data_IF_592416394152
#
_entry.id   IF_592416394152
#
_cell.length_a   1.000
_cell.length_b   1.000
_cell.length_c   1.000
_cell.angle_alpha   90.00
_cell.angle_beta   90.00
_cell.angle_gamma   90.00
#
_symmetry.space_group_name_H-M   'P 1'
#
loop_
_entity.id
_entity.type
_entity.pdbx_description
1 polymer ?
#
# COMPACT_ATOMS: atom_id res chain seq x y z
N UNK A 1 -7.23 10.45 -5.57
CA UNK A 1 -7.52 10.76 -4.04
C UNK A 1 -6.70 9.35 -3.52
N UNK A 2 -6.53 9.49 -2.49
CA UNK A 2 -5.90 8.14 -1.84
C UNK A 2 -6.59 7.82 -0.51
N UNK A 3 -6.79 6.63 -0.23
CA UNK A 3 -7.11 6.19 1.19
C UNK A 3 -6.06 6.84 2.09
N UNK A 4 -6.91 7.35 3.02
CA UNK A 4 -6.12 7.46 4.99
C UNK A 4 -5.02 6.61 5.31
N UNK A 5 -5.69 5.34 5.28
CA UNK A 5 -5.48 4.54 5.72
C UNK A 5 -5.19 3.09 4.93
N UNK A 6 -4.85 1.86 5.17
CA UNK A 6 -4.33 0.64 4.40
C UNK A 6 -5.99 -0.04 4.64
N UNK A 7 -6.15 -1.22 3.54
CA UNK A 7 -7.44 -2.04 3.65
C UNK A 7 -7.51 -2.79 4.93
N UNK A 8 -8.27 -2.41 6.27
CA UNK A 8 -8.24 -3.18 7.59
C UNK A 8 -9.35 -4.82 7.10
N UNK A 9 -8.94 -5.22 8.40
CA UNK A 9 -10.25 -6.91 8.32
C UNK A 9 -10.99 -6.05 8.61
N UNK A 10 -11.57 -5.39 9.60
CA UNK A 10 -13.20 -4.94 9.40
C UNK A 10 -13.70 -4.57 7.84
N UNK A 11 -13.03 -4.04 6.79
CA UNK A 11 -13.36 -3.16 6.11
C UNK A 11 -13.15 -4.92 4.71
N UNK A 12 -12.42 -5.74 4.84
CA UNK A 12 -12.11 -6.55 4.12
C UNK A 12 -13.18 -7.63 4.12
N UNK A 13 -13.52 -8.26 5.58
CA UNK A 13 -14.59 -9.45 6.50
C UNK A 13 -15.98 -9.13 5.03
N UNK A 14 -16.24 -7.90 5.06
CA UNK A 14 -17.38 -8.03 3.70
C UNK A 14 -17.49 -8.35 2.45
N UNK A 15 -15.90 -7.79 1.82
CA UNK A 15 -15.59 -8.99 0.72
C UNK A 15 -15.47 -10.32 0.52
N UNK A 16 -14.92 -10.68 1.68
CA UNK A 16 -14.85 -12.45 1.95
C UNK A 16 -16.29 -12.50 1.85
N UNK A 17 -17.39 -12.10 2.95
CA UNK A 17 -18.50 -12.67 2.85
C UNK A 17 -19.49 -12.47 1.79
N UNK A 18 -19.44 -11.50 1.11
CA UNK A 18 -20.25 -11.34 -0.28
C UNK A 18 -20.01 -12.32 -1.18
N UNK A 19 -18.15 -12.58 -1.59
CA UNK A 19 -17.91 -13.48 -2.70
C UNK A 19 -17.93 -14.98 -2.01
N UNK A 20 -17.89 -15.27 -1.31
CA UNK A 20 -18.04 -16.56 -0.50
C UNK A 20 -15.95 -16.80 -0.43
N UNK A 21 -15.16 -16.08 -0.75
CA UNK A 21 -13.91 -16.46 -0.26
C UNK A 21 -13.15 -16.59 1.24
N UNK A 22 -12.70 -17.28 1.58
CA UNK A 22 -12.01 -17.52 2.73
C UNK A 22 -11.26 -16.25 3.53
N UNK A 23 -11.62 -16.57 4.33
CA UNK A 23 -10.82 -15.14 5.78
C UNK A 23 -9.63 -15.17 5.46
N UNK A 24 -8.70 -13.97 5.39
CA UNK A 24 -7.36 -14.04 5.20
C UNK A 24 -6.43 -14.54 6.98
N UNK A 25 -5.43 -15.11 7.44
CA UNK A 25 -5.31 -15.57 8.28
C UNK A 25 -4.70 -14.26 9.08
N UNK A 26 -5.05 -13.72 10.33
CA UNK A 26 -4.87 -12.61 11.29
C UNK A 26 -3.14 -12.92 11.88
N UNK A 27 -2.85 -14.28 12.26
CA UNK A 27 -1.91 -14.81 12.86
C UNK A 27 -1.59 -14.66 14.32
N UNK A 28 -3.12 -14.80 14.71
CA UNK A 28 -3.57 -14.65 15.86
C UNK A 28 -3.39 -13.41 16.72
N UNK A 29 -3.08 -12.45 15.99
CA UNK A 29 -2.78 -10.65 16.25
C UNK A 29 -4.17 -9.91 16.57
N UNK A 30 -5.20 -10.48 15.86
CA UNK A 30 -6.28 -9.97 16.16
C UNK A 30 -6.83 -9.59 14.62
N UNK A 31 -8.37 -9.33 14.13
CA UNK A 31 -8.83 -8.61 13.15
C UNK A 31 -9.16 -6.64 13.76
N UNK A 32 -10.16 -6.45 12.80
CA UNK A 32 -10.82 -5.37 13.29
C UNK A 32 -9.97 -3.81 12.59
N UNK A 33 -9.29 -2.69 13.03
CA UNK A 33 -8.76 -1.66 12.36
C UNK A 33 -7.21 -2.03 12.22
N UNK A 34 -6.86 -3.39 12.39
CA UNK A 34 -5.43 -3.96 11.59
C UNK A 34 -5.81 -4.01 10.16
N UNK A 35 -4.31 -3.86 9.67
CA UNK A 35 -4.21 -3.80 8.36
C UNK A 35 -4.93 -5.45 7.67
N UNK A 36 -5.33 -5.69 6.83
CA UNK A 36 -5.68 -6.47 6.48
C UNK A 36 -4.20 -7.32 5.62
N UNK A 37 -4.01 -8.38 6.12
CA UNK A 37 -3.00 -9.02 5.84
C UNK A 37 -3.23 -10.57 4.98
N UNK A 38 -1.92 -11.20 4.73
CA UNK A 38 -2.30 -12.11 3.79
C UNK A 38 -2.65 -12.23 2.63
N UNK A 39 -2.77 -11.25 1.61
CA UNK A 39 -3.60 -11.43 0.69
C UNK A 39 -2.55 -10.91 -0.61
N UNK A 40 -2.91 -11.54 -1.58
CA UNK A 40 -1.87 -11.12 -2.40
C UNK A 40 -2.29 -10.30 -3.55
N UNK A 41 -1.72 -10.06 -4.53
CA UNK A 41 -1.28 -8.48 -5.54
C UNK A 41 -3.56 -8.61 -6.45
N UNK A 42 -3.53 -10.17 -6.07
CA UNK A 42 -4.60 -10.31 -7.51
C UNK A 42 -6.08 -10.35 -5.86
N UNK A 43 -6.12 -10.41 -5.01
CA UNK A 43 -7.23 -10.01 -4.06
C UNK A 43 -7.67 -9.21 -3.95
N UNK A 44 -6.18 -7.61 -4.04
CA UNK A 44 -6.76 -6.14 -3.62
C UNK A 44 -7.32 -5.52 -5.06
N UNK A 45 -6.75 -6.50 -6.16
CA UNK A 45 -7.11 -5.55 -7.21
C UNK A 45 -8.92 -6.23 -7.53
N UNK A 46 -9.15 -7.34 -7.07
CA UNK A 46 -10.72 -7.99 -6.80
C UNK A 46 -11.12 -7.07 -5.73
N UNK A 47 -11.02 -6.99 -4.69
CA UNK A 47 -11.18 -6.34 -3.76
C UNK A 47 -11.65 -4.56 -4.13
N UNK A 48 -10.66 -4.08 -5.15
CA UNK A 48 -10.96 -2.59 -5.88
C UNK A 48 -12.38 -2.89 -6.54
N UNK A 49 -12.79 -3.85 -7.74
CA UNK A 49 -13.81 -4.54 -8.42
C UNK A 49 -15.22 -4.49 -7.31
N UNK A 50 -14.48 -4.94 -6.61
CA UNK A 50 -15.86 -5.19 -5.39
C UNK A 50 -16.61 -4.04 -4.74
N UNK A 51 -15.30 -3.50 -4.15
CA UNK A 51 -15.82 -2.17 -3.49
C UNK A 51 -16.55 -1.14 -4.41
N UNK A 52 -15.96 -1.07 -5.86
CA UNK A 52 -16.39 0.03 -7.00
C UNK A 52 -18.08 -0.71 -7.21
N UNK A 53 -18.19 -2.04 -7.40
CA UNK A 53 -19.48 -2.42 -7.69
C UNK A 53 -20.39 -2.14 -6.62
N UNK A 54 -19.86 -2.14 -5.28
CA UNK A 54 -20.91 -1.88 -4.00
C UNK A 54 -21.22 -0.12 -4.21
N UNK A 55 -20.48 0.17 -4.69
CA UNK A 55 -20.83 2.07 -4.29
C UNK A 55 -21.36 2.47 -6.12
N UNK A 56 -21.41 1.24 -7.18
CA UNK A 56 -22.74 1.57 -8.49
C UNK A 56 -21.76 2.63 -9.56
N UNK A 57 -19.93 2.06 -9.32
CA UNK A 57 -18.89 2.30 -10.10
C UNK A 57 -18.51 1.85 -11.34
N UNK A 58 -18.01 2.21 -12.21
CA UNK A 58 -17.32 1.43 -13.26
C UNK A 58 -16.15 0.76 -12.34
N UNK A 59 -16.05 -0.70 -12.52
CA UNK A 59 -14.48 -1.16 -12.44
C UNK A 59 -13.71 -1.42 -13.25
N UNK A 60 -12.41 -0.78 -12.22
CA UNK A 60 -10.93 -0.51 -13.24
C UNK A 60 -10.60 -1.72 -13.75
N UNK A 61 -10.75 -2.93 -13.22
CA UNK A 61 -9.82 -4.27 -13.92
C UNK A 61 -10.97 -5.10 -14.47
N UNK A 62 -10.41 -5.53 -16.06
CA UNK A 62 -10.62 -6.79 -16.42
C UNK A 62 -9.42 -7.57 -15.89
N UNK A 63 -10.22 -8.58 -15.04
CA UNK A 63 -9.64 -10.17 -14.85
C UNK A 63 -9.70 -11.48 -15.58
N UNK A 64 -8.88 -11.92 -16.30
CA UNK A 64 -9.02 -13.06 -16.73
C UNK A 64 -7.99 -14.01 -15.87
N UNK A 65 -8.13 -14.41 -15.60
CA UNK A 65 -7.34 -15.86 -14.39
C UNK A 65 -5.74 -14.56 -13.63
N UNK A 66 -4.97 -14.58 -14.23
CA UNK A 66 -3.91 -13.68 -14.05
C UNK A 66 -3.43 -12.72 -14.85
N UNK A 67 -4.49 -12.51 -16.02
CA UNK A 67 -4.12 -11.41 -16.79
C UNK A 67 -5.41 -10.44 -16.29
N UNK A 68 -4.32 -9.27 -16.07
CA UNK A 68 -5.22 -8.26 -15.12
C UNK A 68 -4.94 -6.17 -16.12
N UNK A 69 -6.42 -6.54 -16.88
CA UNK A 69 -6.50 -5.32 -17.67
C UNK A 69 -7.20 -3.86 -17.27
N UNK A 70 -6.10 -2.99 -16.48
CA UNK A 70 -6.91 -1.67 -16.40
C UNK A 70 -7.65 -0.53 -17.22
N UNK A 71 -9.24 -0.66 -17.18
CA UNK A 71 -9.97 0.41 -17.81
C UNK A 71 -9.10 2.20 -17.02
N UNK A 72 -7.94 3.00 -17.38
CA UNK A 72 -7.66 3.62 -16.37
C UNK A 72 -8.85 5.06 -16.81
N UNK A 73 -9.60 5.15 -17.31
CA UNK A 73 -10.86 5.62 -17.75
C UNK A 73 -12.20 5.64 -17.13
N UNK A 74 -12.10 4.44 -16.24
CA UNK A 74 -13.29 4.02 -15.25
C UNK A 74 -13.21 5.23 -14.25
N UNK A 75 -14.36 5.27 -13.11
CA UNK A 75 -13.98 6.16 -12.24
C UNK A 75 -14.31 5.07 -10.51
N UNK A 76 -13.79 3.75 -11.00
CA UNK A 76 -13.54 3.00 -9.86
C UNK A 76 -12.61 3.25 -8.81
N UNK A 77 -12.39 2.74 -7.99
CA UNK A 77 -11.56 1.91 -6.98
C UNK A 77 -10.27 1.09 -7.73
N UNK A 78 -9.02 1.23 -7.44
CA UNK A 78 -7.97 0.67 -7.76
C UNK A 78 -6.94 0.89 -6.59
N UNK A 79 -5.93 0.04 -7.00
CA UNK A 79 -4.70 0.11 -6.71
C UNK A 79 -3.90 1.76 -6.93
N UNK A 80 -3.09 2.23 -6.26
CA UNK A 80 -2.01 3.64 -6.56
C UNK A 80 -1.46 3.00 -7.63
N UNK A 81 -0.84 3.62 -8.22
CA UNK A 81 0.68 3.29 -9.49
C UNK A 81 1.29 3.88 -8.53
N UNK A 82 2.65 3.24 -8.00
CA UNK A 82 3.92 3.45 -7.92
C UNK A 82 4.24 5.19 -7.15
N UNK A 83 4.09 5.51 -8.42
CA UNK A 83 4.61 7.35 -8.38
C UNK A 83 3.06 7.79 -7.41
N UNK A 84 2.12 7.52 -8.06
CA UNK A 84 0.90 8.18 -6.79
C UNK A 84 1.06 7.85 -5.35
N UNK A 85 1.68 6.83 -5.12
CA UNK A 85 2.08 6.34 -3.80
C UNK A 85 3.15 7.41 -3.67
N UNK A 86 4.09 7.31 -3.90
CA UNK A 86 5.14 8.18 -3.22
C UNK A 86 5.16 9.85 -3.53
N UNK A 87 4.52 10.29 -3.92
CA UNK A 87 4.10 11.68 -4.31
C UNK A 87 2.90 11.76 -3.21
N UNK A 88 1.75 11.07 -2.49
CA UNK A 88 1.53 10.92 -1.22
C UNK A 88 1.76 10.85 -0.37
N UNK A 89 3.24 9.87 -0.18
CA UNK A 89 3.62 9.19 0.85
C UNK A 89 4.66 10.73 1.22
N UNK A 90 4.95 11.33 0.11
CA UNK A 90 5.96 12.88 0.01
C UNK A 90 4.79 14.28 0.72
N UNK A 91 3.83 14.01 1.08
CA UNK A 91 3.17 14.78 1.30
C UNK A 91 2.68 15.94 0.06
N UNK A 92 2.57 15.27 -1.51
CA UNK A 92 2.37 16.19 -2.49
C UNK A 92 3.84 16.45 -2.91
N UNK A 93 4.75 15.70 -2.83
CA UNK A 93 6.31 15.73 -3.66
C UNK A 93 7.15 16.24 -2.74
N UNK A 94 6.95 16.72 -1.25
CA UNK A 94 8.36 16.97 -0.58
C UNK A 94 9.44 16.38 -0.38
N UNK A 95 10.27 16.86 -0.26
CA UNK A 95 11.69 16.00 -0.08
C UNK A 95 11.93 16.06 1.20
N UNK A 96 10.90 14.67 1.65
CA UNK A 96 11.12 13.89 2.93
C UNK A 96 11.88 12.84 2.77
N UNK A 97 11.62 11.92 3.95
CA UNK A 97 12.62 10.32 3.72
C UNK A 97 11.52 9.52 4.12
N UNK A 98 10.54 9.90 5.16
CA UNK A 98 10.19 9.20 5.47
C UNK A 98 8.83 9.26 5.38
N UNK A 99 7.41 8.39 5.37
CA UNK A 99 5.98 9.22 4.89
C UNK A 99 5.40 9.69 6.25
N UNK A 100 5.99 9.64 7.38
CA UNK A 100 5.85 11.05 8.42
C UNK A 100 5.93 12.24 8.46
N UNK A 101 6.27 12.52 7.00
CA UNK A 101 6.47 14.15 6.43
C UNK A 101 8.13 14.45 7.29
N UNK A 102 8.97 13.60 7.32
CA UNK A 102 10.12 13.98 8.51
C UNK A 102 11.32 13.48 7.67
N UNK A 103 12.66 13.55 7.81
CA UNK A 103 13.73 13.19 7.39
C UNK A 103 13.78 12.46 8.57
N UNK A 104 13.72 11.96 9.66
CA UNK A 104 14.19 11.05 10.47
C UNK A 104 12.71 10.05 10.92
N UNK A 105 12.93 9.16 11.74
CA UNK A 105 11.58 8.17 11.78
C UNK A 105 11.67 7.56 13.31
N UNK A 106 10.86 7.85 14.00
CA UNK A 106 10.84 6.99 15.39
C UNK A 106 10.22 6.08 15.56
N UNK A 107 9.91 5.26 16.91
CA UNK A 107 9.00 4.45 17.01
C UNK A 107 7.80 4.85 18.20
N UNK A 108 7.68 5.81 18.33
CA UNK A 108 6.46 6.80 18.74
C UNK A 108 5.50 7.36 17.24
N UNK A 109 5.96 7.44 16.32
CA UNK A 109 5.58 8.13 15.04
C UNK A 109 5.16 6.93 13.85
N UNK A 110 5.50 5.93 13.88
CA UNK A 110 5.74 4.50 13.12
C UNK A 110 5.92 3.17 13.69
N UNK A 111 5.07 2.27 12.84
CA UNK A 111 5.41 0.85 13.07
C UNK A 111 6.85 0.29 12.53
N UNK A 112 7.88 0.10 13.01
CA UNK A 112 8.76 -0.44 12.66
C UNK A 112 10.21 -1.20 13.18
N UNK A 113 10.96 -2.03 12.60
CA UNK A 113 12.05 -2.65 13.72
C UNK A 113 12.78 -1.32 14.01
N UNK A 114 12.59 -1.32 15.13
CA UNK A 114 13.29 0.13 15.93
C UNK A 114 14.49 -0.55 16.42
N UNK A 115 14.95 -1.64 16.53
CA UNK A 115 16.20 -2.52 17.68
C UNK A 115 18.04 -1.98 17.29
N UNK A 116 17.63 -1.80 15.96
CA UNK A 116 19.04 -0.73 15.47
C UNK A 116 19.16 0.49 14.80
N UNK A 117 20.17 1.29 15.26
CA UNK A 117 20.04 3.04 14.99
C UNK A 117 20.33 2.56 13.25
N UNK A 118 20.02 3.17 12.57
CA UNK A 118 20.11 3.91 11.08
C UNK A 118 20.69 5.65 11.18
N UNK A 119 21.68 6.00 11.53
CA UNK A 119 22.24 7.26 11.93
C UNK A 119 22.40 8.15 10.60
N UNK A 120 22.03 9.91 10.84
CA UNK A 120 21.53 10.04 11.67
C UNK A 120 19.67 10.05 11.51
N UNK A 121 19.26 9.22 10.42
CA UNK A 121 17.95 9.60 10.22
C UNK A 121 17.29 8.56 10.87
N UNK A 122 17.20 7.40 12.42
CA UNK A 122 16.22 6.76 13.32
C UNK A 122 17.15 6.75 14.44
N UNK A 123 16.31 6.80 15.92
CA UNK A 123 17.14 6.35 17.00
C UNK A 123 16.52 4.65 17.29
N UNK A 124 17.15 3.84 18.28
CA UNK A 124 16.75 3.10 18.75
C UNK A 124 15.68 2.90 19.74
N UNK A 125 14.72 2.29 19.37
CA UNK A 125 13.13 2.20 20.04
C UNK A 125 12.63 0.94 20.39
N UNK A 126 11.08 1.30 20.25
CA UNK A 126 10.50 -0.20 20.77
C UNK A 126 10.68 -0.92 19.21
N UNK A 127 10.02 -1.90 19.12
CA UNK A 127 10.43 -3.24 18.20
C UNK A 127 8.75 -3.72 18.81
N UNK A 128 7.54 -3.66 17.97
CA UNK A 128 6.64 -4.19 18.61
C UNK A 128 6.27 -5.75 17.62
N UNK A 129 7.10 -6.11 17.14
CA UNK A 129 7.38 -7.86 16.41
C UNK A 129 5.47 -7.69 15.92
N UNK A 130 4.74 -7.07 15.39
CA UNK A 130 3.36 -7.24 14.59
C UNK A 130 3.04 -5.98 14.35
N UNK A 131 1.77 -5.97 13.54
CA UNK A 131 0.80 -5.25 13.27
C UNK A 131 0.06 -4.13 14.14
N UNK A 132 -0.09 -3.38 13.64
CA UNK A 132 -1.02 -1.66 14.74
C UNK A 132 -1.69 -1.23 14.14
N UNK A 133 -3.21 -1.13 14.59
CA UNK A 133 -3.56 -0.64 14.40
C UNK A 133 -3.85 0.70 13.03
N UNK A 134 -4.63 1.09 11.72
CA UNK A 134 -3.83 1.76 10.96
C UNK A 134 -4.22 2.99 11.05
N UNK A 135 -4.49 3.68 12.12
CA UNK A 135 -4.71 4.79 12.57
C UNK A 135 -3.47 5.14 14.08
N UNK A 136 -3.16 4.22 14.13
CA UNK A 136 -2.15 4.14 15.63
C UNK A 136 -1.27 5.54 15.60
N UNK A 137 -0.94 5.87 14.75
CA UNK A 137 0.13 7.08 14.65
C UNK A 137 -0.57 8.36 14.28
N UNK A 138 0.33 9.82 14.12
CA UNK A 138 0.05 10.44 13.41
C UNK A 138 0.19 10.65 11.78
N UNK A 139 -0.50 11.33 11.18
CA UNK A 139 -1.05 11.29 9.72
C UNK A 139 0.11 12.07 9.51
N UNK A 140 0.49 12.16 7.76
CA UNK A 140 1.57 12.67 7.50
C UNK A 140 0.22 13.82 6.88
N UNK A 141 0.41 15.21 6.28
CA UNK A 141 0.27 16.30 5.90
C UNK A 141 -1.23 16.31 4.60
N UNK A 142 -1.16 15.22 4.16
CA UNK A 142 -2.59 14.87 3.77
C UNK A 142 -3.10 14.20 4.03
N UNK A 143 -3.60 14.31 5.49
CA UNK A 143 -4.21 12.80 6.34
C UNK A 143 -3.98 11.57 6.15
N UNK A 144 -3.02 11.37 5.27
CA UNK A 144 -2.00 9.18 5.12
C UNK A 144 -1.64 9.09 6.50
N UNK A 145 -1.96 7.94 7.04
CA UNK A 145 -1.29 7.23 7.87
C UNK A 145 -0.60 6.13 7.64
N UNK A 146 0.25 5.50 8.09
CA UNK A 146 1.21 4.71 8.04
C UNK A 146 2.12 4.70 7.19
N UNK A 147 2.04 5.50 6.17
CA UNK A 147 3.08 5.31 4.90
C UNK A 147 4.56 5.03 4.94
N UNK A 148 4.83 4.75 6.24
CA UNK A 148 6.15 4.32 6.68
C UNK A 148 5.84 3.32 7.57
N UNK A 149 6.51 1.95 7.39
CA UNK A 149 6.47 0.86 8.06
C UNK A 149 5.05 -0.20 8.30
N UNK A 150 4.55 -0.50 9.19
CA UNK A 150 2.91 -1.37 9.79
C UNK A 150 3.33 -2.69 8.54
N UNK A 151 2.69 -2.19 7.06
CA UNK A 151 2.80 -3.74 5.92
C UNK A 151 3.36 -2.84 4.91
N UNK A 152 4.11 -3.34 4.05
CA UNK A 152 3.97 -3.36 2.80
C UNK A 152 2.75 -2.84 1.88
N UNK A 153 2.99 -2.19 1.52
CA UNK A 153 1.60 -2.00 0.48
C UNK A 153 1.71 -2.23 -0.95
N UNK A 154 0.92 -2.96 -1.50
CA UNK A 154 0.88 -3.59 -3.34
C UNK A 154 0.00 -1.99 -3.55
N UNK A 155 1.00 -1.89 -4.96
CA UNK A 155 0.85 -0.77 -5.93
C UNK A 155 0.42 -1.60 -7.24
N UNK A 156 0.02 -0.64 -8.30
CA UNK A 156 -0.09 -1.47 -9.20
C UNK A 156 0.98 -1.74 -10.29
N UNK A 157 1.85 -1.45 -10.24
CA UNK A 157 3.07 -1.13 -10.99
C UNK A 157 3.64 -3.16 -11.25
N UNK A 158 4.34 -2.99 -12.29
CA UNK A 158 5.27 -3.95 -12.45
C UNK A 158 6.40 -3.93 -12.36
N UNK A 159 7.34 -4.47 -11.10
CA UNK A 159 8.93 -3.74 -10.23
C UNK A 159 9.64 -4.16 -12.00
N UNK A 160 10.05 -2.70 -12.33
CA UNK A 160 11.47 -2.54 -13.06
C UNK A 160 12.58 -2.20 -12.64
N UNK A 161 13.65 -2.51 -12.16
CA UNK A 161 14.83 -2.27 -11.66
C UNK A 161 15.24 -0.78 -12.69
N UNK A 162 15.63 -0.92 -13.65
CA UNK A 162 15.86 0.56 -14.43
C UNK A 162 14.80 1.26 -14.85
N UNK A 163 13.39 0.81 -14.78
CA UNK A 163 12.40 1.55 -15.13
C UNK A 163 13.00 3.28 -15.05
N UNK A 164 13.17 3.52 -13.77
CA UNK A 164 13.15 4.84 -13.45
C UNK A 164 14.22 5.93 -14.49
N UNK A 165 15.14 4.97 -15.44
CA UNK A 165 15.58 5.69 -16.58
C UNK A 165 15.05 5.96 -17.46
N UNK A 166 13.67 5.73 -17.70
CA UNK A 166 13.34 5.48 -19.39
C UNK A 166 11.47 5.80 -18.50
N UNK A 167 11.13 6.11 -17.57
CA UNK A 167 9.85 6.49 -17.10
C UNK A 167 9.31 7.63 -17.66
N UNK A 168 8.22 7.62 -18.14
CA UNK A 168 7.08 8.81 -18.33
C UNK A 168 7.51 9.86 -17.54
N UNK A 169 7.39 11.13 -17.92
CA UNK A 169 7.26 12.18 -17.04
C UNK A 169 5.65 12.12 -15.87
N UNK A 170 4.16 12.23 -16.80
CA UNK A 170 3.40 12.21 -16.42
C UNK A 170 2.69 10.90 -16.39
N UNK A 171 2.11 10.78 -14.91
CA UNK A 171 1.66 10.09 -14.56
C UNK A 171 2.01 8.29 -14.94
N UNK A 172 3.38 8.17 -14.84
CA UNK A 172 3.64 6.81 -14.50
C UNK A 172 3.15 5.83 -14.64
N UNK A 173 2.89 4.07 -15.06
CA UNK A 173 2.33 3.36 -14.34
C UNK A 173 2.96 1.86 -14.43
N UNK A 174 4.26 1.93 -14.43
CA UNK A 174 5.54 0.84 -14.80
C UNK A 174 5.97 0.45 -15.94
N UNK A 175 6.45 -0.37 -16.03
CA UNK A 175 6.65 -1.20 -17.40
C UNK A 175 4.90 -2.05 -17.27
N UNK A 176 4.95 -2.68 -19.00
CA UNK A 176 3.82 -2.91 -19.18
C UNK A 176 3.54 -4.71 -18.85
N UNK A 177 4.97 -5.71 -18.83
CA UNK A 177 5.29 -6.91 -18.03
C UNK A 177 6.71 -6.40 -17.42
N UNK A 178 6.25 -7.58 -16.42
CA UNK A 178 7.19 -8.18 -15.45
C UNK A 178 6.78 -9.46 -14.31
N UNK A 179 7.60 -9.59 -13.92
CA UNK A 179 7.37 -11.04 -12.73
C UNK A 179 7.10 -10.79 -11.54
N UNK A 180 7.20 -9.24 -11.03
CA UNK A 180 6.88 -9.01 -9.94
C UNK A 180 6.24 -7.24 -9.55
N UNK A 181 4.99 -7.51 -8.56
CA UNK A 181 4.39 -6.20 -8.80
C UNK A 181 5.43 -5.44 -7.19
N UNK A 182 5.20 -4.40 -7.65
CA UNK A 182 5.78 -3.26 -6.76
C UNK A 182 5.26 -3.19 -5.22
N UNK A 183 5.86 -2.71 -4.34
CA UNK A 183 5.54 -3.09 -2.65
C UNK A 183 6.37 -1.69 -2.15
N UNK A 184 5.17 -1.06 -1.46
CA UNK A 184 5.87 0.07 -0.90
C UNK A 184 5.62 0.25 1.12
N UNK A 185 6.35 1.22 1.38
CA UNK A 185 5.99 1.55 2.53
C UNK A 185 6.85 1.05 3.41
N UNK A 186 7.62 0.00 3.54
CA UNK A 186 8.33 -1.20 4.65
C UNK A 186 7.18 -1.88 5.25
N UNK A 187 7.62 -2.56 6.22
CA UNK A 187 6.78 -3.47 7.13
C UNK A 187 7.25 -2.82 8.54
N UNK A 188 6.43 -3.73 9.52
CA UNK A 188 6.56 -3.68 11.14
C UNK A 188 8.20 -4.27 11.51
N UNK A 189 8.50 -5.25 10.25
CA UNK A 189 9.79 -5.85 10.48
C UNK A 189 10.98 -5.18 10.24
N UNK A 190 10.68 -4.17 8.99
CA UNK A 190 11.58 -3.41 8.41
C UNK A 190 12.37 -2.48 9.58
N UNK A 191 14.09 -2.89 9.45
CA UNK A 191 14.53 -1.52 9.89
C UNK A 191 14.35 0.24 8.91
N UNK A 192 14.96 0.80 9.52
CA UNK A 192 14.48 2.01 9.17
C UNK A 192 14.70 2.30 7.63
N UNK A 193 15.86 1.53 7.04
CA UNK A 193 16.06 2.34 6.19
C UNK A 193 14.75 1.44 4.79
N UNK A 194 14.38 0.46 5.08
CA UNK A 194 13.63 -0.35 4.37
C UNK A 194 12.05 0.49 4.66
N UNK A 195 11.88 1.71 5.72
CA UNK A 195 10.30 2.28 5.95
C UNK A 195 10.91 3.34 4.83
N UNK A 196 11.87 3.98 4.31
CA UNK A 196 12.25 5.25 3.10
C UNK A 196 10.81 5.42 2.11
N UNK A 197 10.01 6.13 2.09
CA UNK A 197 9.36 7.03 0.84
C UNK A 197 9.86 5.92 -0.50
N UNK A 198 11.14 6.54 -0.58
CA UNK A 198 12.05 6.36 -2.18
C UNK A 198 11.82 4.60 -1.91
N UNK A 199 12.37 3.47 -0.89
CA UNK A 199 12.70 2.42 -0.87
C UNK A 199 11.43 1.56 -2.03
N UNK A 200 12.01 0.75 -2.67
CA UNK A 200 11.30 0.39 -3.59
C UNK A 200 11.40 -1.39 -3.07
N UNK A 201 10.44 -2.14 -2.88
CA UNK A 201 9.68 -3.76 -2.21
C UNK A 201 9.03 -4.14 -3.66
N UNK A 202 9.19 -5.13 -3.92
CA UNK A 202 8.83 -6.30 -4.77
C UNK A 202 7.93 -7.64 -3.97
N UNK A 203 7.18 -8.06 -4.77
CA UNK A 203 6.76 -9.26 -4.65
C UNK A 203 5.87 -10.18 -5.87
N UNK A 204 6.09 -11.07 -6.07
CA UNK A 204 5.20 -12.43 -7.45
C UNK A 204 3.82 -11.46 -6.62
N UNK A 205 3.31 -11.60 -7.67
CA UNK A 205 1.70 -11.38 -7.68
C UNK A 205 0.66 -12.28 -6.70
N UNK A 206 1.29 -13.45 -6.74
CA UNK A 206 0.16 -15.15 -5.57
C UNK A 206 0.49 -14.98 -4.33
N UNK A 207 1.99 -13.79 -4.49
CA UNK A 207 2.54 -13.76 -2.49
C UNK A 207 1.58 -13.30 -1.74
N UNK A 208 1.55 -14.16 -0.47
CA UNK A 208 0.86 -13.76 0.41
C UNK A 208 1.71 -14.11 1.23
N UNK A 209 2.07 -13.02 2.29
CA UNK A 209 2.67 -12.63 3.57
C UNK A 209 2.01 -11.84 4.86
N UNK A 210 2.40 -12.29 5.63
CA UNK A 210 1.68 -11.52 7.12
C UNK A 210 2.43 -9.89 7.21
N UNK A 211 3.03 -9.27 6.33
CA UNK A 211 3.47 -7.71 6.32
C UNK A 211 3.22 -7.40 4.89
N UNK A 212 2.34 -8.15 4.07
CA UNK A 212 2.06 -7.16 2.61
C UNK A 212 -0.13 -7.06 2.87
N UNK A 213 -0.14 -5.68 2.67
CA UNK A 213 -1.32 -5.45 2.65
C UNK A 213 -1.41 -4.73 1.38
N UNK A 214 -2.80 -3.41 1.17
CA UNK A 214 -2.92 -2.32 0.27
C UNK A 214 -3.50 -0.96 0.82
N UNK A 215 -3.52 0.08 0.05
CA UNK A 215 -4.40 0.33 0.21
C UNK A 215 -5.26 1.08 -1.19
N UNK A 216 -6.23 1.79 -1.07
CA UNK A 216 -6.73 1.99 -2.26
C UNK A 216 -6.61 3.87 -2.76
N UNK A 217 -6.82 3.80 -4.08
CA UNK A 217 -6.97 4.70 -4.72
C UNK A 217 -8.26 5.28 -5.77
N UNK A 218 -8.35 6.46 -5.83
CA UNK A 218 -9.40 6.55 -6.55
C UNK A 218 -9.53 8.19 -7.48
N UNK A 219 -10.12 8.50 -8.57
CA UNK A 219 -10.04 9.39 -9.18
C UNK A 219 -11.48 9.83 -9.43
N UNK A 220 -12.16 10.87 -8.98
CA UNK A 220 -13.59 11.53 -9.52
C UNK A 220 -13.45 11.42 -10.58
N UNK A 221 -14.43 10.80 -11.66
CA UNK A 221 -14.83 11.57 -12.95
C UNK A 221 -15.79 13.07 -12.61
N UNK A 222 -14.97 14.29 -13.31
CA UNK A 222 -15.41 15.35 -12.81
C UNK A 222 -16.36 15.65 -14.01
N UNK A 223 -17.77 15.39 -14.02
CA UNK A 223 -18.52 15.35 -15.46
C UNK A 223 -18.38 17.38 -15.38
N UNK A 224 -17.75 17.55 -16.71
CA UNK A 224 -18.03 18.52 -17.18
C UNK A 224 -19.50 19.54 -17.52
#
# INVERSE_FOLDING_TARGET
>A
YMAACCVTFEEYIMYCFATGKEYPDDEGWGRGRLPVINVNWYDAVEYCNFLSLMHGLETVYTINSDKVTPNWQANGYRLPTEAEWEYAAREGGKKVRFGNGQNTLRATEANFDASADYKPYSKIGEYRGKTVAVDSFKPNALGLYNMSGNVWEWCWDWFGGDYYKNSPRENPRGPETGSYRVLRGGRWSSLPQGCRVAFRGHGTPIDRYFNYGFRLAFVPQLHG
#
